data_IF_068147108564
#
_entry.id   IF_068147108564
#
_cell.length_a   1.000
_cell.length_b   1.000
_cell.length_c   1.000
_cell.angle_alpha   90.00
_cell.angle_beta   90.00
_cell.angle_gamma   90.00
#
_symmetry.space_group_name_H-M   'P 1'
#
loop_
_entity.id
_entity.type
_entity.pdbx_description
1 polymer ?
#
# COMPACT_ATOMS: atom_id res chain seq x y z
N UNK A 1 -2.30 -27.06 7.55
CA UNK A 1 -2.72 -27.80 6.38
C UNK A 1 -3.73 -26.65 5.51
N UNK A 2 -3.14 -26.17 4.68
CA UNK A 2 -4.41 -25.22 3.91
C UNK A 2 -5.66 -25.66 3.04
N UNK A 3 -6.79 -25.52 3.22
CA UNK A 3 -7.64 -25.68 2.44
C UNK A 3 -7.74 -25.88 1.20
N UNK A 4 -7.70 -26.59 -0.13
CA UNK A 4 -7.86 -26.37 -1.31
C UNK A 4 -6.48 -27.06 -1.78
N UNK A 5 -6.33 -27.56 -1.30
CA UNK A 5 -4.74 -28.23 -1.95
C UNK A 5 -5.35 -29.98 -2.11
N UNK A 6 -4.78 -30.82 -3.01
CA UNK A 6 -5.06 -31.91 -3.24
C UNK A 6 -5.17 -33.04 -2.29
N UNK A 7 -5.61 -33.59 -2.24
CA UNK A 7 -5.93 -34.67 -1.01
C UNK A 7 -6.80 -36.24 -1.27
N UNK A 8 -5.79 -37.26 -0.98
CA UNK A 8 -6.74 -38.45 -1.41
C UNK A 8 -7.79 -38.63 -0.06
N UNK A 9 -7.64 -38.02 1.04
CA UNK A 9 -8.53 -38.57 2.03
C UNK A 9 -9.85 -37.48 2.29
N UNK A 10 -11.02 -38.83 1.98
CA UNK A 10 -12.25 -38.44 2.01
C UNK A 10 -12.25 -37.13 3.16
N UNK A 11 -12.21 -36.60 4.33
CA UNK A 11 -12.42 -35.44 5.38
C UNK A 11 -12.32 -34.17 4.76
N UNK A 12 -10.96 -34.71 4.15
CA UNK A 12 -10.08 -33.18 3.69
C UNK A 12 -10.78 -32.93 2.27
N UNK A 13 -11.28 -34.01 1.54
CA UNK A 13 -11.76 -33.51 0.25
C UNK A 13 -13.00 -33.13 0.61
N UNK A 14 -14.42 -33.10 1.30
CA UNK A 14 -15.45 -32.55 2.06
C UNK A 14 -14.95 -30.62 2.23
N UNK A 15 -14.05 -30.82 3.28
CA UNK A 15 -13.73 -29.46 3.35
C UNK A 15 -12.95 -28.80 2.09
N UNK A 16 -12.16 -29.28 1.69
CA UNK A 16 -12.26 -28.29 0.34
C UNK A 16 -12.78 -28.07 -0.17
N UNK A 17 -14.23 -29.06 -0.26
CA UNK A 17 -15.80 -28.41 -1.15
C UNK A 17 -16.46 -27.57 -0.80
N UNK A 18 -16.07 -27.08 0.57
CA UNK A 18 -17.00 -26.11 1.76
C UNK A 18 -15.54 -25.00 1.30
N UNK A 19 -14.85 -24.95 1.40
CA UNK A 19 -13.92 -24.05 1.31
C UNK A 19 -13.97 -23.29 -0.31
N UNK A 20 -14.55 -24.45 -1.26
CA UNK A 20 -14.34 -23.77 -2.90
C UNK A 20 -15.89 -22.46 -2.57
N UNK A 21 -17.12 -23.36 -1.94
CA UNK A 21 -18.19 -22.77 -1.34
C UNK A 21 -17.64 -21.55 -0.92
N UNK A 22 -17.00 -21.31 -0.29
CA UNK A 22 -16.56 -19.96 0.95
C UNK A 22 -15.87 -19.31 -0.38
N UNK A 23 -14.97 -19.66 -1.08
CA UNK A 23 -14.31 -18.83 -2.15
C UNK A 23 -15.17 -18.31 -2.94
N UNK A 24 -15.84 -18.87 -3.84
CA UNK A 24 -16.94 -17.99 -4.37
C UNK A 24 -18.11 -17.34 -4.28
N UNK A 25 -18.33 -18.08 -3.03
CA UNK A 25 -19.54 -16.46 -2.44
C UNK A 25 -18.49 -15.20 -1.70
N UNK A 26 -17.60 -15.39 -1.30
CA UNK A 26 -16.94 -14.27 -1.09
C UNK A 26 -16.55 -13.52 -2.31
N UNK A 27 -16.28 -13.77 -3.14
CA UNK A 27 -15.49 -13.21 -4.39
C UNK A 27 -16.61 -12.94 -5.30
N UNK A 28 -18.10 -13.37 -5.40
CA UNK A 28 -18.88 -12.69 -5.85
C UNK A 28 -19.20 -11.08 -4.92
N UNK A 29 -19.25 -11.83 -3.47
CA UNK A 29 -19.31 -10.23 -2.67
C UNK A 29 -18.35 -9.13 -3.13
N UNK A 30 -17.23 -9.35 -3.12
CA UNK A 30 -16.36 -9.01 -3.55
C UNK A 30 -16.12 -8.03 -4.76
N UNK A 31 -16.78 -8.94 -5.78
CA UNK A 31 -17.04 -8.21 -7.18
C UNK A 31 -18.00 -7.15 -7.11
N UNK A 32 -19.09 -7.68 -6.30
CA UNK A 32 -20.43 -6.45 -6.21
C UNK A 32 -20.20 -5.25 -5.14
N UNK A 33 -19.26 -5.54 -4.21
CA UNK A 33 -18.61 -4.16 -3.38
C UNK A 33 -17.32 -3.47 -4.20
N UNK A 34 -17.01 -4.12 -5.25
CA UNK A 34 -15.89 -3.45 -6.21
C UNK A 34 -16.55 -2.80 -7.16
N UNK A 35 -17.96 -2.79 -7.47
CA UNK A 35 -18.22 -1.79 -8.48
C UNK A 35 -17.66 -0.76 -8.63
N UNK A 36 -17.05 -0.42 -9.75
CA UNK A 36 -16.56 0.99 -10.52
C UNK A 36 -17.71 1.95 -10.38
N UNK A 37 -17.77 2.99 -9.67
CA UNK A 37 -17.60 4.22 -10.54
C UNK A 37 -16.99 5.19 -10.72
N UNK A 38 -17.05 5.94 -12.02
CA UNK A 38 -16.25 7.27 -12.57
C UNK A 38 -16.68 8.38 -11.99
N UNK A 39 -15.79 8.82 -12.08
CA UNK A 39 -15.79 10.16 -11.26
C UNK A 39 -14.45 11.01 -11.86
N UNK A 40 -14.35 12.48 -11.44
CA UNK A 40 -13.94 13.65 -12.61
C UNK A 40 -12.76 13.37 -11.27
N UNK A 41 -11.67 13.61 -12.20
CA UNK A 41 -10.02 13.85 -12.02
C UNK A 41 -9.60 15.04 -12.72
N UNK A 42 -8.51 15.55 -11.77
CA UNK A 42 -7.66 16.68 -13.06
C UNK A 42 -6.33 16.28 -12.54
N UNK A 43 -5.45 15.64 -13.92
CA UNK A 43 -4.38 15.80 -14.13
C UNK A 43 -3.37 16.77 -13.60
N UNK A 44 -1.76 16.97 -13.99
CA UNK A 44 -0.92 17.69 -13.63
C UNK A 44 -0.96 19.10 -14.42
N UNK A 45 -1.27 18.43 -15.69
CA UNK A 45 -1.36 19.92 -17.05
C UNK A 45 -2.91 20.25 -17.09
N UNK A 46 -3.44 20.18 -15.82
CA UNK A 46 -5.30 20.93 -15.45
C UNK A 46 -6.23 20.23 -16.81
N UNK A 47 -5.56 18.98 -17.48
CA UNK A 47 -6.84 18.22 -18.41
C UNK A 47 -7.77 17.43 -17.44
N UNK A 48 -9.08 17.67 -17.33
CA UNK A 48 -10.12 17.16 -16.59
C UNK A 48 -10.36 15.92 -17.28
N UNK A 49 -9.81 14.67 -16.85
CA UNK A 49 -10.43 13.03 -17.16
C UNK A 49 -11.31 12.31 -16.44
N UNK A 50 -11.91 11.49 -16.70
CA UNK A 50 -12.76 10.59 -16.03
C UNK A 50 -11.62 9.30 -15.45
N UNK A 51 -11.71 8.66 -14.35
CA UNK A 51 -11.13 7.43 -13.15
C UNK A 51 -12.02 6.86 -12.96
N UNK A 52 -11.93 5.44 -12.99
CA UNK A 52 -13.18 4.50 -13.01
C UNK A 52 -12.16 4.05 -10.71
N UNK A 53 -13.34 3.89 -10.24
CA UNK A 53 -12.83 3.72 -8.79
C UNK A 53 -13.75 3.20 -7.69
N UNK A 54 -13.65 2.28 -6.95
CA UNK A 54 -15.00 1.79 -5.70
C UNK A 54 -14.45 2.29 -4.74
N UNK A 55 -14.91 2.11 -3.67
CA UNK A 55 -14.99 2.66 -2.64
C UNK A 55 -14.56 1.48 -1.38
N UNK A 56 -13.39 1.43 -0.64
CA UNK A 56 -12.46 1.10 0.12
C UNK A 56 -13.40 0.52 1.44
N UNK A 57 -14.19 1.42 1.68
CA UNK A 57 -14.92 1.64 3.22
C UNK A 57 -16.30 0.42 3.33
N UNK A 58 -16.72 0.13 2.03
CA UNK A 58 -17.55 -1.01 1.83
C UNK A 58 -17.01 -2.25 2.12
N UNK A 59 -15.80 -2.26 1.51
CA UNK A 59 -14.79 -3.93 1.77
C UNK A 59 -14.97 -3.49 3.32
N UNK A 60 -14.25 -3.00 4.33
CA UNK A 60 -13.96 -2.77 5.30
C UNK A 60 -15.21 -2.99 5.95
N UNK A 61 -16.53 -2.02 6.01
CA UNK A 61 -17.72 -2.57 6.43
C UNK A 61 -18.40 -4.14 6.33
N UNK A 62 -17.83 -4.60 5.57
CA UNK A 62 -18.63 -5.83 4.89
C UNK A 62 -17.63 -6.93 6.17
N UNK A 63 -16.11 -6.43 5.69
CA UNK A 63 -15.19 -7.59 6.84
C UNK A 63 -15.69 -7.26 8.49
N UNK A 64 -16.30 -5.94 8.65
CA UNK A 64 -16.72 -5.62 9.68
C UNK A 64 -17.70 -6.13 10.15
N UNK A 65 -19.09 -6.73 9.37
CA UNK A 65 -20.06 -7.25 9.65
C UNK A 65 -19.83 -8.94 9.49
N UNK A 66 -18.80 -9.02 8.87
CA UNK A 66 -18.34 -11.17 9.16
C UNK A 66 -17.74 -10.92 10.39
N UNK A 67 -16.48 -10.54 10.90
CA UNK A 67 -16.24 -10.36 12.48
C UNK A 67 -17.27 -9.80 13.60
N UNK A 68 -17.61 -9.35 13.23
CA UNK A 68 -19.27 -9.27 14.46
C UNK A 68 -20.04 -9.97 14.58
N UNK A 69 -20.01 -11.28 13.33
CA UNK A 69 -21.36 -12.11 13.48
C UNK A 69 -20.54 -13.66 13.69
N UNK A 70 -19.21 -13.75 13.78
CA UNK A 70 -18.31 -14.94 13.92
C UNK A 70 -18.30 -14.85 15.86
N UNK A 71 -19.41 -15.66 16.69
CA UNK A 71 -19.55 -16.15 17.47
C UNK A 71 -18.49 -17.28 18.42
N UNK A 72 -17.69 -16.89 19.00
CA UNK A 72 -16.97 -18.00 19.78
C UNK A 72 -15.04 -18.00 19.09
N UNK A 73 -15.14 -17.36 17.83
CA UNK A 73 -13.71 -16.73 17.18
C UNK A 73 -13.21 -15.81 17.66
N UNK A 74 -11.78 -15.99 17.97
CA UNK A 74 -10.80 -15.17 18.26
C UNK A 74 -10.74 -14.29 16.79
N UNK A 75 -10.63 -12.97 17.14
CA UNK A 75 -11.19 -12.24 16.00
C UNK A 75 -9.47 -11.15 15.97
N UNK A 76 -9.08 -10.94 15.16
CA UNK A 76 -8.30 -9.68 14.88
C UNK A 76 -8.89 -8.64 13.98
N UNK A 77 -8.93 -7.53 14.77
CA UNK A 77 -9.56 -6.01 13.84
C UNK A 77 -9.74 -6.37 12.17
N UNK A 78 -10.30 -5.68 11.55
CA UNK A 78 -9.91 -5.35 10.15
C UNK A 78 -8.89 -4.20 10.35
N UNK A 79 -7.62 -4.56 9.97
CA UNK A 79 -6.48 -3.69 9.79
C UNK A 79 -6.43 -3.16 8.37
N UNK A 80 -5.75 -2.26 8.03
CA UNK A 80 -5.04 -1.28 6.70
C UNK A 80 -3.87 -1.28 6.68
N UNK A 81 -3.37 -1.76 5.93
CA UNK A 81 -1.60 -1.69 5.34
C UNK A 81 -1.71 -0.44 4.37
N UNK A 82 -0.78 0.44 4.89
CA UNK A 82 -0.68 1.92 3.87
C UNK A 82 0.93 1.49 3.49
N UNK A 83 0.94 0.87 2.27
CA UNK A 83 2.60 0.98 2.05
C UNK A 83 2.58 1.62 0.32
N UNK A 84 2.99 2.59 0.70
CA UNK A 84 2.65 4.01 -0.52
C UNK A 84 1.78 3.56 -1.22
N UNK A 85 1.82 3.13 -2.52
CA UNK A 85 0.73 3.12 -3.46
C UNK A 85 -0.14 1.74 -3.26
N UNK A 86 0.39 0.85 -2.94
CA UNK A 86 -0.55 -0.51 -2.20
C UNK A 86 -0.81 -0.83 -0.97
N UNK A 87 -1.87 -0.74 -1.35
CA UNK A 87 -2.81 -0.99 0.89
C UNK A 87 -3.76 -2.50 0.24
N UNK A 88 -3.59 -2.72 1.33
CA UNK A 88 -4.96 -3.60 2.02
C UNK A 88 -5.34 -3.73 3.11
N UNK A 89 -6.37 -4.11 2.97
CA UNK A 89 -7.82 -4.17 3.64
C UNK A 89 -7.92 -5.86 4.16
N UNK A 90 -7.53 -6.31 5.47
CA UNK A 90 -7.62 -7.74 5.98
C UNK A 90 -8.07 -7.64 7.46
N UNK A 91 -8.69 -9.25 7.40
CA UNK A 91 -8.64 -9.48 8.84
C UNK A 91 -8.24 -11.23 8.69
N UNK A 92 -7.79 -11.57 9.95
CA UNK A 92 -7.71 -13.16 10.52
C UNK A 92 -8.82 -13.31 12.01
N UNK A 93 -8.86 -14.80 11.80
CA UNK A 93 -9.81 -14.94 12.86
C UNK A 93 -9.17 -16.72 13.20
N UNK A 94 -9.30 -17.31 13.99
CA UNK A 94 -9.27 -18.68 14.60
C UNK A 94 -10.33 -18.80 15.70
N UNK A 95 -10.79 -20.77 15.42
CA UNK A 95 -11.57 -20.98 16.48
C UNK A 95 -10.86 -22.36 16.67
N UNK A 96 -10.96 -23.12 18.13
CA UNK A 96 -10.31 -24.44 18.19
C UNK A 96 -11.33 -25.06 18.26
N UNK A 97 -11.39 -26.40 17.97
CA UNK A 97 -11.74 -27.63 17.79
C UNK A 97 -11.29 -28.54 18.32
N UNK A 98 -11.41 -28.94 19.67
CA UNK A 98 -10.69 -30.35 20.23
C UNK A 98 -9.02 -29.69 20.24
N UNK A 99 -8.32 -30.52 19.82
CA UNK A 99 -6.74 -30.29 19.91
C UNK A 99 -6.13 -29.17 17.93
N UNK A 100 -7.64 -28.90 17.49
CA UNK A 100 -7.10 -28.46 15.98
C UNK A 100 -7.61 -27.17 15.56
N UNK A 101 -6.85 -25.93 15.38
CA UNK A 101 -7.00 -25.00 15.24
C UNK A 101 -7.78 -24.76 13.79
N UNK A 102 -8.34 -23.72 13.28
CA UNK A 102 -9.36 -23.52 12.05
C UNK A 102 -8.88 -22.23 12.16
N UNK A 103 -8.06 -21.81 11.16
CA UNK A 103 -7.96 -20.22 11.06
C UNK A 103 -8.24 -19.63 10.05
N UNK A 104 -8.95 -18.31 9.63
CA UNK A 104 -9.43 -17.92 8.45
C UNK A 104 -8.29 -16.23 7.78
N UNK A 105 -8.31 -16.22 7.02
CA UNK A 105 -7.54 -14.90 6.23
C UNK A 105 -8.50 -14.67 5.54
N UNK A 106 -9.49 -13.06 5.35
CA UNK A 106 -10.16 -12.42 4.53
C UNK A 106 -8.66 -10.97 3.92
N UNK A 107 -8.76 -10.72 2.67
CA UNK A 107 -8.09 -9.42 2.34
C UNK A 107 -8.58 -9.07 1.05
N UNK A 108 -8.26 -7.84 0.64
CA UNK A 108 -8.40 -7.50 -0.45
C UNK A 108 -7.32 -6.06 -0.57
N UNK A 109 -6.41 -6.67 -1.89
CA UNK A 109 -5.22 -5.96 -2.18
C UNK A 109 -5.45 -4.75 -3.17
N UNK A 110 -5.35 -3.76 -3.16
CA UNK A 110 -5.93 -2.20 -4.08
C UNK A 110 -4.53 -1.61 -4.50
N UNK A 111 -4.34 -0.97 -5.62
CA UNK A 111 -3.50 0.20 -5.60
C UNK A 111 -4.40 1.90 -5.46
N UNK A 112 -3.80 2.54 -4.92
CA UNK A 112 -4.02 3.99 -4.58
C UNK A 112 -3.47 4.73 -5.86
N UNK A 113 -4.26 5.45 -6.75
CA UNK A 113 -3.72 6.60 -7.14
C UNK A 113 -4.18 8.03 -6.86
N UNK A 114 -3.06 8.90 -6.90
CA UNK A 114 -3.38 10.16 -6.25
C UNK A 114 -3.70 11.65 -7.94
N UNK A 115 -4.71 11.88 -7.77
CA UNK A 115 -4.98 13.00 -8.87
C UNK A 115 -5.22 13.95 -8.08
N UNK A 116 -5.37 15.62 -8.78
CA UNK A 116 -5.84 16.63 -8.45
C UNK A 116 -7.69 16.52 -8.28
N UNK A 117 -8.22 17.19 -7.68
CA UNK A 117 -9.40 17.56 -7.51
C UNK A 117 -9.95 18.33 -8.66
N UNK A 118 -10.93 18.41 -9.50
CA UNK A 118 -11.76 19.31 -10.61
C UNK A 118 -11.75 20.52 -9.53
N UNK A 119 -10.89 21.36 -9.71
CA UNK A 119 -11.48 22.89 -8.98
C UNK A 119 -10.72 23.65 -9.43
N UNK A 120 -11.34 24.64 -9.82
CA UNK A 120 -10.65 26.13 -10.17
C UNK A 120 -9.25 26.63 -9.18
N UNK A 121 -9.31 25.96 -8.20
CA UNK A 121 -8.31 26.42 -7.14
C UNK A 121 -6.73 25.58 -7.69
N UNK A 122 -7.18 24.49 -8.03
CA UNK A 122 -6.26 23.33 -8.66
C UNK A 122 -5.45 24.30 -10.19
N UNK A 123 -6.06 24.73 -10.52
CA UNK A 123 -5.87 25.56 -12.02
C UNK A 123 -5.02 26.85 -11.75
N UNK A 124 -5.17 27.57 -10.91
CA UNK A 124 -4.89 29.12 -10.39
C UNK A 124 -3.37 28.38 -9.55
N UNK A 125 -3.08 27.82 -9.00
CA UNK A 125 -2.08 26.88 -8.10
C UNK A 125 -1.11 26.42 -8.86
N UNK A 126 -1.19 26.02 -10.19
CA UNK A 126 -0.42 25.51 -11.19
C UNK A 126 0.09 26.28 -11.86
N UNK A 127 -0.87 27.31 -12.19
CA UNK A 127 -0.53 28.27 -13.34
C UNK A 127 0.36 29.22 -12.16
N UNK A 128 0.25 29.57 -11.40
CA UNK A 128 1.11 30.36 -10.71
C UNK A 128 2.05 29.73 -9.88
N UNK A 129 2.35 28.04 -10.20
CA UNK A 129 3.61 27.24 -9.93
C UNK A 129 4.40 27.10 -11.07
N UNK A 130 3.56 27.22 -12.14
CA UNK A 130 4.59 27.22 -13.61
C UNK A 130 4.85 28.75 -13.87
N UNK A 131 4.68 30.00 -13.58
CA UNK A 131 5.22 30.81 -14.03
C UNK A 131 6.58 31.20 -13.04
N UNK A 132 6.50 30.45 -11.84
CA UNK A 132 7.64 30.89 -10.60
C UNK A 132 8.28 30.19 -11.06
N UNK A 133 8.14 28.23 -12.13
CA UNK A 133 9.11 28.05 -12.03
C UNK A 133 9.50 28.25 -13.53
N UNK A 134 9.07 28.53 -14.53
CA UNK A 134 9.88 29.78 -15.89
C UNK A 134 10.65 30.84 -15.33
N UNK A 135 10.02 31.68 -14.47
CA UNK A 135 10.52 32.58 -13.81
C UNK A 135 12.29 32.26 -13.09
N UNK A 136 12.06 31.25 -12.48
CA UNK A 136 13.48 30.31 -11.34
C UNK A 136 14.31 29.55 -12.29
N UNK A 137 13.80 28.84 -13.62
CA UNK A 137 14.38 28.02 -14.45
C UNK A 137 16.08 28.77 -14.97
N UNK A 138 15.74 29.37 -15.46
CA UNK A 138 17.58 29.79 -15.57
C UNK A 138 18.73 30.27 -14.63
N UNK A 139 17.81 30.64 -13.72
CA UNK A 139 18.76 30.80 -12.13
C UNK A 139 18.89 29.81 -10.93
N UNK A 140 18.20 29.14 -10.87
CA UNK A 140 17.99 27.41 -10.43
C UNK A 140 19.26 26.60 -12.08
N UNK A 141 19.62 26.75 -12.60
CA UNK A 141 20.23 26.26 -13.78
C UNK A 141 21.93 27.23 -13.59
N UNK A 142 21.75 28.72 -13.78
CA UNK A 142 22.79 29.09 -13.43
C UNK A 142 23.82 28.36 -11.65
N UNK A 143 22.36 28.46 -10.80
CA UNK A 143 22.92 28.28 -9.48
C UNK A 143 23.75 27.04 -9.35
N UNK A 144 22.71 25.84 -10.43
CA UNK A 144 23.68 24.49 -10.24
C UNK A 144 24.83 24.64 -11.09
N UNK A 145 25.05 25.31 -11.89
CA UNK A 145 26.33 25.09 -12.75
C UNK A 145 27.18 26.38 -11.72
N UNK A 146 26.81 27.05 -11.42
CA UNK A 146 27.62 28.51 -10.46
C UNK A 146 28.52 27.49 -8.85
N UNK A 147 27.54 27.10 -8.49
CA UNK A 147 27.61 26.12 -7.36
C UNK A 147 28.68 25.16 -7.53
N UNK A 148 28.43 24.12 -8.70
CA UNK A 148 29.51 23.42 -9.13
C UNK A 148 31.07 24.01 -9.26
N UNK A 149 31.25 24.97 -10.02
CA UNK A 149 32.26 25.78 -10.24
C UNK A 149 32.57 26.76 -8.95
N UNK A 150 32.01 27.24 -8.16
CA UNK A 150 32.06 27.68 -6.83
C UNK A 150 33.21 26.57 -5.56
N UNK A 151 32.08 25.31 -5.55
CA UNK A 151 32.85 24.51 -4.67
C UNK A 151 34.19 24.23 -4.91
N UNK A 152 34.32 23.96 -6.82
CA UNK A 152 35.66 23.62 -7.45
C UNK A 152 36.41 24.75 -6.97
N UNK A 153 36.29 26.09 -7.15
CA UNK A 153 37.26 27.33 -7.20
C UNK A 153 37.39 27.35 -5.39
N UNK A 154 36.86 27.01 -3.99
CA UNK A 154 36.93 27.07 -3.20
C UNK A 154 37.98 26.01 -2.59
N UNK A 155 37.71 24.65 -3.33
CA UNK A 155 38.62 23.84 -3.01
C UNK A 155 39.72 23.94 -3.42
N UNK A 156 40.02 24.65 -5.21
CA UNK A 156 41.49 25.21 -5.32
C UNK A 156 42.22 26.55 -4.58
N UNK A 157 41.30 26.90 -4.33
CA UNK A 157 41.84 28.47 -3.11
C UNK A 157 42.30 27.95 -2.13
N UNK A 158 41.59 26.77 -1.67
CA UNK A 158 42.34 26.15 -0.09
C UNK A 158 43.52 25.29 -0.70
N UNK A 159 44.45 25.07 -1.50
CA UNK A 159 45.38 24.35 -2.17
C UNK A 159 45.22 23.08 -3.09
N UNK A 160 44.01 22.89 -3.18
CA UNK A 160 44.00 21.39 -3.98
C UNK A 160 44.24 21.71 -5.33
N UNK A 161 45.08 22.64 -6.15
CA UNK A 161 45.05 23.23 -7.25
C UNK A 161 44.79 21.41 -8.39
N UNK A 162 45.67 20.96 -7.92
CA UNK A 162 46.63 19.41 -8.84
C UNK A 162 45.30 18.52 -9.00
N UNK A 163 44.66 18.28 -8.20
CA UNK A 163 43.14 17.10 -7.72
C UNK A 163 42.24 17.36 -9.39
N UNK A 164 41.87 15.94 -9.57
CA UNK A 164 40.89 15.91 -10.62
C UNK A 164 39.51 16.30 -9.92
N UNK A 165 38.18 16.26 -10.87
CA UNK A 165 37.43 16.72 -10.20
C UNK A 165 37.28 15.67 -9.23
N UNK A 166 37.09 14.17 -9.30
CA UNK A 166 36.52 13.08 -8.85
C UNK A 166 36.84 13.52 -7.09
N UNK A 167 38.52 13.58 -6.75
CA UNK A 167 38.80 13.71 -5.79
C UNK A 167 38.51 15.38 -4.84
N UNK A 168 38.41 16.14 -5.38
CA UNK A 168 37.81 17.17 -5.01
C UNK A 168 36.56 17.33 -4.37
N UNK A 169 35.51 16.01 -5.60
CA UNK A 169 34.24 16.07 -4.68
C UNK A 169 33.93 15.11 -3.65
N UNK A 170 35.24 14.10 -3.47
CA UNK A 170 35.64 13.08 -2.66
C UNK A 170 35.60 13.70 -1.51
N UNK A 171 36.92 14.91 -1.44
CA UNK A 171 37.29 15.88 0.28
C UNK A 171 35.90 16.49 0.59
N UNK A 172 35.06 17.34 -0.84
CA UNK A 172 34.09 17.79 -0.33
C UNK A 172 32.72 17.35 0.56
N UNK A 173 32.55 15.89 0.18
CA UNK A 173 31.87 15.48 1.12
C UNK A 173 31.80 14.64 2.25
N UNK A 174 33.47 14.11 2.46
CA UNK A 174 34.14 13.91 3.52
C UNK A 174 33.99 14.87 4.50
N UNK A 175 33.95 16.16 4.65
CA UNK A 175 34.56 17.16 4.91
C UNK A 175 32.82 18.05 5.65
N UNK A 176 32.10 17.45 6.89
CA UNK A 176 30.95 18.24 6.79
C UNK A 176 30.62 19.51 7.01
N UNK A 177 31.87 20.24 7.73
CA UNK A 177 31.83 21.30 8.45
C UNK A 177 32.20 22.68 7.53
N UNK A 178 33.05 21.98 6.10
CA UNK A 178 33.52 22.69 5.39
C UNK A 178 32.37 22.37 4.13
N UNK A 179 31.48 21.53 3.92
CA UNK A 179 30.16 21.12 3.26
C UNK A 179 29.26 22.40 3.60
N UNK A 180 29.07 22.50 5.07
CA UNK A 180 27.73 23.64 5.52
C UNK A 180 28.50 24.74 5.49
N UNK A 181 29.82 25.29 5.29
CA UNK A 181 30.39 26.45 5.17
C UNK A 181 30.56 27.18 3.59
N UNK A 182 30.18 26.24 2.69
CA UNK A 182 30.31 26.38 1.33
C UNK A 182 29.04 26.43 1.10
N UNK A 183 27.95 25.76 1.23
CA UNK A 183 26.27 25.75 1.63
C UNK A 183 26.18 27.08 1.48
N UNK A 184 26.22 28.12 3.10
CA UNK A 184 26.10 29.12 3.51
C UNK A 184 27.15 30.12 2.80
N UNK A 185 27.64 29.94 2.49
CA UNK A 185 27.96 30.91 1.34
C UNK A 185 27.68 31.04 -0.01
N UNK A 186 27.60 30.06 -0.61
CA UNK A 186 26.38 29.91 -1.95
C UNK A 186 25.00 30.58 -1.72
N UNK A 187 24.03 30.34 -0.41
CA UNK A 187 22.48 30.63 0.43
C UNK A 187 22.90 32.18 0.37
N UNK A 188 23.98 32.73 0.79
CA UNK A 188 24.21 34.08 0.78
C UNK A 188 24.37 34.92 -0.49
N UNK A 189 25.21 34.21 -1.83
CA UNK A 189 25.30 34.98 -2.85
C UNK A 189 23.82 35.05 -3.72
N UNK A 190 22.67 34.34 -3.40
CA UNK A 190 21.76 34.09 -3.73
C UNK A 190 20.60 35.55 -3.71
N UNK A 191 20.21 36.32 -4.57
CA UNK A 191 19.48 37.06 -4.42
C UNK A 191 18.34 36.79 -3.36
N UNK A 192 17.91 37.91 -2.63
CA UNK A 192 16.46 37.65 -1.62
C UNK A 192 15.44 37.46 -2.13
N UNK A 193 15.19 37.82 -3.97
CA UNK A 193 13.90 37.64 -4.73
C UNK A 193 14.00 36.32 -5.25
N UNK A 194 14.75 35.25 -5.29
CA UNK A 194 15.24 33.95 -5.60
C UNK A 194 14.72 33.33 -4.60
N UNK A 195 15.03 33.47 -3.03
CA UNK A 195 14.66 32.69 -1.90
C UNK A 195 13.42 33.07 -2.10
N UNK A 196 13.02 33.92 -2.00
CA UNK A 196 11.04 34.63 -2.06
C UNK A 196 10.40 33.46 -3.01
N UNK A 197 10.90 33.33 -4.17
CA UNK A 197 9.97 32.59 -5.32
C UNK A 197 10.29 31.57 -4.48
N UNK A 198 11.20 30.43 -4.62
CA UNK A 198 12.16 29.28 -3.95
C UNK A 198 10.90 28.69 -2.49
N UNK A 199 10.47 29.94 -1.73
CA UNK A 199 9.82 29.69 -0.49
C UNK A 199 8.35 29.40 -0.85
N UNK A 200 8.03 30.38 -1.96
CA UNK A 200 6.50 30.48 -2.34
C UNK A 200 6.72 29.53 -2.93
N UNK A 201 7.04 28.64 -3.91
CA UNK A 201 7.07 27.08 -4.68
C UNK A 201 6.91 25.89 -4.36
N UNK A 202 7.30 26.11 -2.70
CA UNK A 202 7.42 25.13 -1.41
C UNK A 202 5.98 25.54 -1.02
N UNK A 203 5.42 26.67 -1.06
CA UNK A 203 3.93 26.71 -0.28
C UNK A 203 3.18 26.58 -1.32
N UNK A 204 3.47 26.48 -2.46
CA UNK A 204 1.78 26.08 -3.29
C UNK A 204 2.11 24.39 -4.02
N UNK A 205 3.46 24.23 -4.04
CA UNK A 205 2.98 22.76 -3.77
C UNK A 205 2.43 21.96 -2.58
N UNK A 206 2.86 22.76 -1.53
CA UNK A 206 1.76 21.98 -0.31
C UNK A 206 0.53 22.38 -0.45
N UNK A 207 0.14 23.34 -0.82
CA UNK A 207 -1.63 23.79 -1.34
C UNK A 207 -2.06 23.04 -2.44
N UNK A 208 -1.17 22.61 -3.54
CA UNK A 208 -1.34 21.26 -4.47
C UNK A 208 -2.21 19.89 -3.85
N UNK A 209 -0.80 19.58 -3.21
CA UNK A 209 -1.36 18.32 -2.06
C UNK A 209 -2.31 18.30 -1.39
N UNK A 210 -3.13 19.41 -0.81
CA UNK A 210 -3.76 19.18 0.11
C UNK A 210 -5.33 19.45 -0.93
N UNK A 211 -5.14 19.25 -2.21
CA UNK A 211 -6.21 19.05 -3.32
C UNK A 211 -5.79 17.83 -4.13
N UNK A 212 -5.22 16.96 -3.51
CA UNK A 212 -5.33 15.67 -4.28
C UNK A 212 -6.02 14.89 -3.45
N UNK A 213 -6.58 14.16 -4.50
CA UNK A 213 -7.70 12.96 -3.72
C UNK A 213 -7.53 11.56 -4.74
N UNK A 214 -7.81 10.53 -3.63
CA UNK A 214 -7.53 8.99 -3.85
C UNK A 214 -8.56 8.90 -5.03
N UNK A 215 -8.13 7.86 -5.70
CA UNK A 215 -8.94 6.77 -6.24
C UNK A 215 -7.67 5.24 -6.36
N UNK A 216 -8.92 4.67 -6.16
CA UNK A 216 -8.80 3.26 -5.94
C UNK A 216 -9.08 2.25 -7.13
N UNK A 217 -8.08 0.99 -7.29
CA UNK A 217 -7.76 0.08 -8.41
C UNK A 217 -7.38 -1.26 -7.81
N UNK A 218 -8.58 -1.75 -8.27
CA UNK A 218 -7.98 -3.48 -7.72
C UNK A 218 -8.83 -4.28 -9.39
N UNK A 219 -8.07 -5.58 -9.09
CA UNK A 219 -9.09 -6.55 -9.75
C UNK A 219 -9.48 -7.79 -8.88
N UNK A 220 -11.08 -7.59 -8.95
CA UNK A 220 -11.43 -9.36 -8.15
C UNK A 220 -11.32 -10.08 -8.64
N UNK A 221 -10.31 -10.84 -8.58
CA UNK A 221 -9.59 -12.22 -8.73
C UNK A 221 -9.50 -12.76 -7.40
N UNK A 222 -9.44 -14.18 -7.49
CA UNK A 222 -8.35 -14.81 -6.01
C UNK A 222 -7.38 -14.92 -6.14
N UNK A 223 -6.52 -14.54 -5.81
CA UNK A 223 -5.44 -14.48 -5.33
C UNK A 223 -4.41 -15.50 -4.30
N UNK A 224 -3.55 -16.13 -4.73
CA UNK A 224 -2.77 -16.72 -3.40
C UNK A 224 -1.69 -16.06 -2.36
N UNK A 225 -1.21 -16.42 -1.25
CA UNK A 225 -0.07 -15.84 -1.06
C UNK A 225 1.27 -15.39 -1.32
N UNK A 226 1.06 -16.13 -2.22
CA UNK A 226 2.56 -15.97 -3.31
C UNK A 226 2.25 -14.05 -3.82
N UNK A 227 1.25 -14.14 -4.54
CA UNK A 227 0.85 -13.03 -5.44
C UNK A 227 0.22 -12.10 -4.60
N UNK A 228 -0.06 -11.76 -3.30
CA UNK A 228 -0.40 -11.39 -2.60
C UNK A 228 0.71 -10.58 -1.77
N UNK A 229 1.94 -11.61 -1.61
CA UNK A 229 3.07 -10.79 -1.19
C UNK A 229 3.80 -10.08 -2.17
N UNK A 230 3.80 -10.75 -3.51
CA UNK A 230 4.75 -9.73 -4.69
C UNK A 230 3.42 -8.91 -5.34
N UNK A 231 2.58 -8.38 -4.40
CA UNK A 231 1.72 -6.77 -4.79
C UNK A 231 0.95 -6.87 -5.79
N UNK A 232 0.74 -8.05 -6.28
CA UNK A 232 -0.50 -8.28 -7.34
C UNK A 232 -1.84 -7.99 -6.66
N UNK A 233 -2.49 -7.31 -7.31
CA UNK A 233 -3.69 -7.00 -6.98
C UNK A 233 -4.84 -8.08 -7.10
N UNK A 234 -5.68 -7.76 -6.12
CA UNK A 234 -6.78 -9.12 -5.82
C UNK A 234 -7.61 -9.23 -4.92
N UNK A 235 -8.13 -10.36 -4.11
CA UNK A 235 -9.11 -10.87 -3.18
C UNK A 235 -8.05 -12.03 -2.65
N UNK A 236 -7.96 -12.18 -1.24
CA UNK A 236 -7.58 -13.84 -0.78
C UNK A 236 -8.75 -14.28 0.41
N UNK A 237 -8.82 -14.99 0.18
CA UNK A 237 -9.83 -16.00 1.79
C UNK A 237 -9.54 -17.22 1.48
N UNK A 238 -8.86 -17.40 2.18
CA UNK A 238 -8.28 -18.58 2.84
C UNK A 238 -7.85 -19.38 4.38
N UNK A 239 -8.95 -20.85 4.36
CA UNK A 239 -8.54 -21.59 5.66
C UNK A 239 -7.86 -22.62 5.61
N UNK A 240 -7.13 -22.29 7.10
CA UNK A 240 -5.63 -23.24 7.48
C UNK A 240 -6.70 -24.45 8.83
N UNK A 241 -6.12 -25.38 8.52
CA UNK A 241 -6.30 -26.20 9.72
C UNK A 241 -4.84 -26.77 10.24
N UNK A 242 -4.74 -26.53 11.69
CA UNK A 242 -3.37 -27.38 12.45
C UNK A 242 -3.72 -27.47 13.54
N UNK A 243 -3.02 -28.79 13.92
CA UNK A 243 -3.05 -29.90 14.82
C UNK A 243 -2.20 -28.93 16.38
N UNK A 244 -2.30 -28.99 17.35
CA UNK A 244 -1.81 -28.06 18.48
C UNK A 244 -1.22 -29.31 19.22
N UNK A 245 -0.36 -29.33 19.78
CA UNK A 245 0.33 -30.06 20.50
C UNK A 245 1.34 -28.98 21.33
N UNK A 246 1.73 -29.38 22.82
CA UNK A 246 2.02 -28.31 23.91
C UNK A 246 2.57 -27.35 23.36
N UNK A 247 1.32 -26.78 22.96
CA UNK A 247 1.29 -25.27 22.57
C UNK A 247 2.03 -24.39 21.28
N UNK A 248 2.52 -25.84 20.64
CA UNK A 248 2.79 -25.89 19.21
C UNK A 248 2.05 -26.30 18.18
N UNK A 249 1.61 -24.92 17.43
CA UNK A 249 1.03 -25.68 16.03
C UNK A 249 1.60 -25.98 15.33
N UNK A 250 0.94 -27.21 14.58
CA UNK A 250 1.66 -28.42 13.48
C UNK A 250 0.91 -28.45 12.58
N UNK A 251 1.40 -27.74 11.15
CA UNK A 251 0.56 -27.90 9.77
C UNK A 251 0.33 -28.95 9.27
N UNK A 252 1.11 -30.32 10.01
CA UNK A 252 1.46 -31.68 9.31
C UNK A 252 0.53 -32.28 10.04
N UNK A 253 -0.69 -32.84 10.06
CA UNK A 253 -1.44 -33.78 10.81
C UNK A 253 -1.80 -35.07 10.13
N UNK A 254 -2.18 -36.19 10.34
CA UNK A 254 -2.78 -37.26 9.71
C UNK A 254 -4.36 -36.80 9.61
N UNK A 255 -5.20 -36.85 9.18
CA UNK A 255 -6.65 -36.43 8.75
C UNK A 255 -7.59 -37.75 9.14
N UNK A 256 -7.49 -38.92 9.51
CA UNK A 256 -7.58 -39.92 10.24
C UNK A 256 -7.63 -40.08 11.52
N UNK A 257 -6.82 -39.71 12.32
CA UNK A 257 -6.71 -39.44 13.70
C UNK A 257 -7.28 -38.23 14.43
N UNK A 258 -7.99 -37.25 13.56
CA UNK A 258 -9.18 -36.52 13.68
C UNK A 258 -10.55 -37.32 14.40
N UNK A 259 -11.02 -37.36 15.55
CA UNK A 259 -12.34 -38.17 15.83
C UNK A 259 -13.31 -37.30 15.01
N UNK A 260 -14.60 -38.13 15.36
CA UNK A 260 -15.79 -37.79 14.57
C UNK A 260 -16.21 -36.60 14.51
N UNK A 261 -16.76 -36.67 16.61
CA UNK A 261 -16.93 -35.43 17.00
C UNK A 261 -16.59 -34.33 16.04
N UNK A 262 -14.76 -34.09 16.36
CA UNK A 262 -14.38 -32.81 15.68
C UNK A 262 -14.64 -32.52 14.12
N UNK A 263 -14.39 -33.59 13.89
CA UNK A 263 -14.62 -33.76 11.92
C UNK A 263 -16.06 -32.77 12.05
N UNK A 264 -16.92 -33.23 12.41
CA UNK A 264 -18.39 -32.83 12.41
C UNK A 264 -18.61 -31.08 12.90
N UNK A 265 -17.52 -30.76 14.27
CA UNK A 265 -17.77 -29.54 14.29
C UNK A 265 -17.02 -28.51 13.52
N UNK A 266 -15.51 -29.05 12.69
CA UNK A 266 -14.40 -28.53 11.81
C UNK A 266 -15.93 -27.96 10.56
N UNK A 267 -16.70 -29.61 10.16
CA UNK A 267 -17.60 -29.26 9.13
C UNK A 267 -18.15 -27.89 9.40
N UNK A 268 -19.33 -28.43 10.82
CA UNK A 268 -20.11 -26.95 10.80
C UNK A 268 -19.37 -25.79 11.30
N UNK A 269 -18.26 -25.55 11.54
CA UNK A 269 -17.88 -24.10 11.61
C UNK A 269 -17.46 -23.22 10.16
N UNK A 270 -17.27 -24.28 8.80
CA UNK A 270 -17.24 -23.63 7.46
C UNK A 270 -18.86 -23.44 7.20
N UNK A 271 -19.43 -24.14 7.61
CA UNK A 271 -21.14 -23.95 7.27
C UNK A 271 -21.62 -22.78 7.71
N UNK A 272 -20.99 -22.77 9.01
CA UNK A 272 -21.58 -21.61 9.82
C UNK A 272 -20.68 -19.89 9.16
N UNK A 273 -19.89 -19.97 8.70
CA UNK A 273 -18.86 -19.02 7.68
C UNK A 273 -19.34 -18.62 6.51
N UNK A 274 -19.91 -20.51 5.76
CA UNK A 274 -20.28 -20.04 4.71
C UNK A 274 -22.14 -19.59 4.37
N UNK A 275 -22.44 -19.29 5.89
CA UNK A 275 -23.85 -18.82 5.52
C UNK A 275 -23.86 -17.24 6.09
N UNK A 276 -22.62 -16.69 6.58
CA UNK A 276 -22.34 -15.18 6.68
C UNK A 276 -21.88 -14.64 5.50
N UNK A 277 -21.50 -15.08 4.46
CA UNK A 277 -21.25 -14.87 3.33
C UNK A 277 -22.54 -14.46 2.58
N UNK A 278 -23.58 -15.20 2.62
CA UNK A 278 -25.18 -15.24 2.00
C UNK A 278 -25.73 -13.86 2.69
N UNK A 279 -25.39 -13.41 3.65
CA UNK A 279 -26.04 -12.22 4.42
C UNK A 279 -25.74 -10.58 4.09
#
# INVERSE_FOLDING_TARGET
MRLGSRSSNDFIQILNKKNEIIQQSFLANIVELNKSISIKVMLGDATITEQKTFDPELINTFYQKIIKNLKEWSIQEVSISNNDDLRRIFTKFEIREGNYLISGHLSLQYHVLLYYKPEQQVIQLQKELSDIIDLTKNKEKQMSDNSDQFVLNKLKDKGYNDFDHQKLFEIFYENDEFREKIYKEIEQDIEVDFQDLSNKKTLLIKQLDNLLMETYQTSSVLIDDNRLITGEEGCLCTFDIEFIRNKTKEGLFDPRKISESVKENIVKRLDEFSELLKM
#
